data_IF_167858366345
#
_entry.id   IF_167858366345
#
_cell.length_a   1.000
_cell.length_b   1.000
_cell.length_c   1.000
_cell.angle_alpha   90.00
_cell.angle_beta   90.00
_cell.angle_gamma   90.00
#
_symmetry.space_group_name_H-M   'P 1'
#
loop_
_entity.id
_entity.type
_entity.pdbx_description
1 polymer ?
#
# COMPACT_ATOMS: atom_id res chain seq x y z
N UNK A 1 23.35 -1.50 -18.62
CA UNK A 1 23.00 -0.03 -17.70
C UNK A 1 21.69 0.64 -17.63
N UNK A 2 20.44 0.55 -16.86
CA UNK A 2 19.19 1.07 -16.89
C UNK A 2 19.79 2.36 -16.06
N UNK A 3 19.74 3.44 -16.85
CA UNK A 3 19.05 5.16 -16.28
C UNK A 3 18.93 5.04 -15.00
N UNK A 4 19.02 5.05 -13.64
CA UNK A 4 17.46 5.48 -12.28
C UNK A 4 17.57 7.20 -12.60
N UNK A 5 16.33 7.57 -13.02
CA UNK A 5 16.02 9.08 -12.98
C UNK A 5 15.65 9.43 -11.36
N UNK A 6 16.30 10.27 -10.87
CA UNK A 6 15.92 10.84 -9.59
C UNK A 6 14.86 11.92 -10.29
N UNK A 7 14.07 11.89 -9.41
CA UNK A 7 13.22 13.34 -9.33
C UNK A 7 13.27 13.83 -8.12
N UNK A 8 13.43 15.41 -7.87
CA UNK A 8 13.55 15.93 -7.46
C UNK A 8 12.46 17.91 -7.36
N UNK A 9 12.14 17.65 -6.01
CA UNK A 9 11.07 18.68 -5.97
C UNK A 9 11.88 19.65 -5.47
N UNK A 10 12.50 20.74 -5.75
CA UNK A 10 13.01 22.02 -4.67
C UNK A 10 12.10 23.18 -4.96
N UNK A 11 12.41 24.10 -3.56
CA UNK A 11 11.51 25.31 -3.84
C UNK A 11 12.45 26.51 -3.89
N UNK A 12 11.74 27.80 -5.00
CA UNK A 12 12.09 28.33 -5.71
C UNK A 12 13.33 29.05 -5.17
N UNK A 13 14.49 29.07 -4.68
CA UNK A 13 15.43 29.70 -4.19
C UNK A 13 16.53 29.66 -5.01
N UNK A 14 16.56 28.76 -6.69
CA UNK A 14 17.96 28.65 -7.09
C UNK A 14 17.84 27.93 -8.51
N UNK A 15 17.40 29.76 -9.14
CA UNK A 15 17.24 29.72 -10.90
C UNK A 15 18.16 29.51 -11.62
N UNK A 16 19.45 29.13 -10.93
CA UNK A 16 20.59 28.45 -11.56
C UNK A 16 20.83 27.59 -12.37
N UNK A 17 20.15 26.65 -11.27
CA UNK A 17 20.25 25.27 -11.42
C UNK A 17 19.93 24.35 -12.44
N UNK A 18 18.36 24.97 -12.90
CA UNK A 18 17.54 24.35 -13.90
C UNK A 18 17.99 24.48 -15.00
N UNK A 19 18.17 25.69 -15.62
CA UNK A 19 18.11 26.18 -17.26
C UNK A 19 20.02 25.01 -17.40
N UNK A 20 20.19 24.11 -16.83
CA UNK A 20 21.45 23.66 -16.89
C UNK A 20 21.53 21.87 -16.90
N UNK A 21 20.20 21.21 -16.24
CA UNK A 21 20.09 19.89 -16.31
C UNK A 21 19.69 19.66 -17.33
N UNK A 22 20.08 18.55 -18.00
CA UNK A 22 19.60 17.82 -19.08
C UNK A 22 18.71 17.06 -19.35
N UNK A 23 17.64 16.83 -20.15
CA UNK A 23 16.11 16.62 -19.97
C UNK A 23 16.03 14.71 -19.92
N UNK A 24 17.34 14.15 -18.57
CA UNK A 24 17.40 12.76 -18.52
C UNK A 24 16.77 13.60 -17.01
N UNK A 25 17.26 14.60 -16.33
CA UNK A 25 16.82 14.89 -14.90
C UNK A 25 15.22 15.40 -14.96
N UNK A 26 14.50 14.84 -14.05
CA UNK A 26 13.04 15.27 -13.76
C UNK A 26 13.28 16.40 -12.77
N UNK A 27 13.23 17.69 -13.11
CA UNK A 27 12.76 18.85 -12.09
C UNK A 27 11.55 19.44 -12.81
N UNK A 28 10.73 19.27 -10.88
CA UNK A 28 9.10 19.71 -11.29
C UNK A 28 8.61 20.85 -9.96
N UNK A 29 7.47 20.85 -10.25
CA UNK A 29 6.91 21.96 -9.27
C UNK A 29 5.63 21.16 -9.06
N UNK A 30 4.96 21.10 -7.85
CA UNK A 30 3.54 20.59 -7.56
C UNK A 30 2.99 21.86 -7.32
N UNK A 31 1.67 21.98 -8.51
CA UNK A 31 0.93 23.34 -8.53
C UNK A 31 -0.75 22.63 -8.11
N UNK A 32 -0.52 23.40 -6.18
CA UNK A 32 -2.41 23.33 -5.69
C UNK A 32 -2.89 24.19 -6.36
N UNK A 33 -4.63 23.52 -7.12
CA UNK A 33 -5.19 24.44 -7.14
C UNK A 33 -6.18 24.98 -5.67
N UNK A 34 -6.02 26.36 -5.50
CA UNK A 34 -6.71 26.86 -4.36
C UNK A 34 -8.19 27.34 -5.07
N UNK A 35 -8.95 27.35 -3.81
CA UNK A 35 -10.57 27.52 -4.41
C UNK A 35 -11.05 29.17 -4.31
N UNK A 36 -9.44 30.38 -4.24
CA UNK A 36 -9.37 31.94 -4.14
C UNK A 36 -8.37 32.02 -5.39
N UNK A 37 -9.38 32.25 -6.40
CA UNK A 37 -9.01 32.23 -7.87
C UNK A 37 -7.79 33.34 -8.07
N UNK A 38 -7.47 34.22 -6.72
CA UNK A 38 -6.34 35.49 -6.48
C UNK A 38 -4.88 34.41 -6.61
N UNK A 39 -4.60 33.85 -6.52
CA UNK A 39 -3.15 33.06 -6.02
C UNK A 39 -3.26 31.64 -6.47
N UNK A 40 -4.05 31.29 -7.14
CA UNK A 40 -4.53 29.71 -7.58
C UNK A 40 -4.90 29.65 -9.41
N UNK A 41 -3.81 30.40 -9.96
CA UNK A 41 -4.25 29.93 -11.63
C UNK A 41 -2.78 29.04 -11.86
N UNK A 42 -3.09 27.65 -12.45
CA UNK A 42 -2.18 26.92 -13.18
C UNK A 42 -1.54 28.05 -14.33
N UNK A 43 -0.94 28.88 -13.56
CA UNK A 43 -0.35 30.16 -14.26
C UNK A 43 0.96 29.08 -15.02
N UNK A 44 1.19 28.15 -15.74
CA UNK A 44 2.22 27.41 -16.66
C UNK A 44 3.66 28.00 -17.32
N UNK A 45 2.96 29.75 -17.45
CA UNK A 45 3.66 30.49 -18.01
C UNK A 45 4.96 31.08 -17.26
N UNK A 46 4.30 31.20 -16.18
CA UNK A 46 5.25 31.26 -15.04
C UNK A 46 6.37 30.29 -14.79
N UNK A 47 5.77 28.82 -14.58
CA UNK A 47 6.63 27.61 -14.03
C UNK A 47 7.59 27.34 -15.31
N UNK A 48 7.26 27.39 -16.55
CA UNK A 48 8.21 27.07 -17.74
C UNK A 48 9.69 27.61 -17.85
N UNK A 49 9.56 29.04 -17.55
CA UNK A 49 10.95 30.21 -17.27
C UNK A 49 11.60 29.68 -16.48
N UNK A 50 10.92 29.16 -14.86
CA UNK A 50 11.98 28.56 -13.82
C UNK A 50 12.64 27.45 -14.21
N UNK A 51 12.60 26.91 -15.40
CA UNK A 51 13.65 25.77 -15.95
C UNK A 51 12.65 24.17 -15.87
N UNK A 52 11.79 24.70 -15.16
CA UNK A 52 11.45 23.40 -14.72
C UNK A 52 11.15 22.35 -15.80
N UNK A 53 11.45 21.39 -16.40
CA UNK A 53 10.43 20.36 -17.65
C UNK A 53 9.51 19.33 -16.79
N UNK A 54 9.13 19.23 -15.45
CA UNK A 54 8.16 18.81 -14.97
C UNK A 54 6.85 18.83 -14.41
N UNK A 55 5.67 18.88 -14.53
CA UNK A 55 5.02 19.36 -13.51
C UNK A 55 4.31 18.29 -13.04
N UNK A 56 3.83 18.45 -11.53
CA UNK A 56 3.15 16.98 -11.20
C UNK A 56 1.44 17.94 -11.13
N UNK A 57 0.16 17.76 -11.53
CA UNK A 57 -1.13 17.79 -11.14
C UNK A 57 -2.00 16.79 -11.27
N UNK A 58 -2.56 17.69 -10.65
CA UNK A 58 -4.36 16.45 -10.59
C UNK A 58 -4.60 16.61 -12.19
N UNK A 59 -4.94 15.25 -12.59
CA UNK A 59 -5.76 14.82 -13.77
C UNK A 59 -7.15 14.84 -13.07
N UNK A 60 -7.75 15.85 -13.63
CA UNK A 60 -9.51 15.46 -13.41
C UNK A 60 -9.87 15.75 -14.95
N UNK A 61 -10.75 14.90 -15.28
CA UNK A 61 -11.63 15.19 -16.27
C UNK A 61 -12.86 16.36 -16.58
N UNK A 62 -13.47 16.13 -15.45
CA UNK A 62 -14.60 16.98 -15.10
C UNK A 62 -15.10 17.60 -14.11
N UNK A 63 -14.38 18.37 -13.44
CA UNK A 63 -14.26 19.47 -12.66
C UNK A 63 -14.39 20.80 -12.67
N UNK A 64 -15.48 21.73 -13.39
CA UNK A 64 -14.70 23.06 -13.93
C UNK A 64 -14.55 23.99 -12.95
N UNK A 65 -14.27 23.73 -11.57
CA UNK A 65 -13.24 24.32 -10.68
C UNK A 65 -11.73 24.35 -10.92
N UNK A 66 -11.38 23.40 -11.59
CA UNK A 66 -9.98 23.09 -11.70
C UNK A 66 -9.77 23.17 -12.99
N UNK A 67 -10.71 23.11 -14.01
CA UNK A 67 -10.40 23.82 -15.17
C UNK A 67 -9.37 23.25 -16.32
N UNK A 68 -9.05 21.61 -15.95
CA UNK A 68 -8.00 21.23 -16.88
C UNK A 68 -8.09 21.31 -18.13
N UNK A 69 -9.04 21.43 -18.93
CA UNK A 69 -9.21 21.48 -20.26
C UNK A 69 -8.81 22.41 -20.90
N UNK A 70 -9.41 23.99 -20.53
CA UNK A 70 -8.75 24.75 -20.85
C UNK A 70 -7.08 25.30 -20.64
N UNK A 71 -6.58 24.24 -19.56
CA UNK A 71 -5.06 24.79 -19.50
C UNK A 71 -4.35 23.68 -20.33
N UNK A 72 -4.78 22.81 -20.73
CA UNK A 72 -4.34 21.59 -21.71
C UNK A 72 -2.78 21.79 -22.65
N UNK A 73 -3.21 23.28 -23.45
CA UNK A 73 -2.26 23.73 -24.44
C UNK A 73 -0.97 24.30 -23.15
N UNK A 74 -1.28 24.91 -22.34
CA UNK A 74 -0.30 24.77 -21.81
C UNK A 74 0.58 23.70 -21.20
N UNK A 75 0.02 22.79 -20.63
CA UNK A 75 0.26 21.59 -20.17
C UNK A 75 1.75 20.92 -21.70
N UNK A 76 0.96 21.04 -22.33
CA UNK A 76 1.87 20.83 -23.46
C UNK A 76 3.58 21.28 -23.80
N UNK A 77 3.53 22.32 -23.25
CA UNK A 77 4.92 22.71 -22.95
C UNK A 77 5.97 22.24 -22.21
N UNK A 78 5.50 20.82 -21.53
CA UNK A 78 6.38 20.47 -20.18
C UNK A 78 6.70 19.05 -20.86
N UNK A 79 8.06 18.37 -20.88
CA UNK A 79 8.14 17.08 -21.25
C UNK A 79 7.56 16.35 -20.61
N UNK A 80 7.62 16.08 -19.57
CA UNK A 80 6.94 15.24 -18.83
C UNK A 80 5.95 16.21 -17.54
N UNK A 81 4.84 14.83 -17.39
CA UNK A 81 3.80 14.91 -16.55
C UNK A 81 3.71 14.05 -15.87
N UNK A 82 3.29 14.33 -14.32
CA UNK A 82 2.91 13.38 -13.43
C UNK A 82 1.46 13.66 -12.98
N UNK A 83 0.83 12.76 -12.86
CA UNK A 83 -0.78 12.52 -12.47
C UNK A 83 -1.36 12.16 -11.10
N UNK A 84 -1.31 13.10 -9.94
CA UNK A 84 -1.24 12.86 -8.89
C UNK A 84 -2.92 13.14 -8.36
N UNK A 85 -4.13 12.37 -8.61
CA UNK A 85 -5.14 12.28 -8.29
C UNK A 85 -6.05 11.96 -7.20
N UNK A 86 -5.26 11.25 -6.36
CA UNK A 86 -5.70 10.92 -5.41
C UNK A 86 -6.48 12.22 -4.38
N UNK A 87 -6.10 13.40 -4.53
CA UNK A 87 -6.31 14.68 -3.66
C UNK A 87 -8.04 15.12 -4.21
N UNK A 88 -8.73 14.77 -4.84
CA UNK A 88 -9.71 15.77 -5.28
C UNK A 88 -10.61 15.81 -3.73
N UNK A 89 -10.78 17.33 -3.72
CA UNK A 89 -12.11 17.87 -2.92
C UNK A 89 -13.64 16.73 -2.70
N UNK A 90 -14.56 16.53 -2.11
CA UNK A 90 -15.13 15.94 -1.57
C UNK A 90 -16.13 15.93 -2.87
N UNK A 91 -16.45 17.04 -3.60
CA UNK A 91 -17.39 17.38 -4.55
C UNK A 91 -17.04 17.31 -5.57
N UNK A 92 -15.89 16.72 -5.85
CA UNK A 92 -15.24 16.47 -6.93
C UNK A 92 -14.90 14.92 -6.85
N UNK A 93 -15.54 13.66 -5.76
CA UNK A 93 -15.30 12.23 -5.68
C UNK A 93 -16.53 11.55 -6.46
N UNK A 94 -16.65 11.89 -8.07
CA UNK A 94 -17.36 11.02 -8.70
C UNK A 94 -16.75 10.09 -9.57
N UNK A 95 -17.11 9.22 -9.92
CA UNK A 95 -16.64 7.56 -10.31
C UNK A 95 -15.87 8.09 -11.69
N UNK A 96 -16.10 8.66 -12.47
CA UNK A 96 -14.86 9.20 -13.46
C UNK A 96 -14.39 10.19 -13.15
N UNK A 97 -13.86 10.60 -11.89
CA UNK A 97 -12.26 11.26 -11.40
C UNK A 97 -12.01 10.51 -10.57
N UNK A 98 -12.06 9.28 -10.60
CA UNK A 98 -11.63 7.95 -9.70
C UNK A 98 -10.16 7.59 -10.57
N UNK A 99 -9.08 7.85 -10.04
CA UNK A 99 -7.84 7.09 -10.23
C UNK A 99 -7.61 5.76 -10.00
N UNK A 100 -8.12 5.30 -11.09
CA UNK A 100 -8.37 3.66 -11.13
C UNK A 100 -6.78 3.02 -11.05
N UNK A 101 -5.37 3.77 -11.43
CA UNK A 101 -3.98 2.94 -11.57
C UNK A 101 -3.99 3.23 -10.00
N UNK A 102 -4.25 4.59 -9.41
CA UNK A 102 -3.62 4.89 -8.00
C UNK A 102 -4.78 4.13 -7.39
N UNK A 103 -6.06 3.76 -7.22
CA UNK A 103 -6.66 3.36 -6.58
C UNK A 103 -5.92 1.61 -6.52
N UNK A 104 -6.00 1.18 -7.49
CA UNK A 104 -5.73 -0.41 -7.60
C UNK A 104 -4.38 -0.47 -7.04
N UNK A 105 -3.67 0.25 -7.00
CA UNK A 105 -1.99 0.41 -6.63
C UNK A 105 -2.09 0.17 -5.21
N UNK A 106 -3.06 0.96 -4.27
CA UNK A 106 -3.71 1.16 -3.11
C UNK A 106 -4.52 -0.45 -2.22
N UNK A 107 -4.66 -1.20 -3.30
CA UNK A 107 -4.72 -2.56 -2.80
C UNK A 107 -3.74 -2.85 -1.51
N UNK A 108 -3.75 -3.72 -0.64
CA UNK A 108 -3.06 -4.51 -0.12
C UNK A 108 -2.74 -6.50 0.04
N UNK A 109 -1.74 -6.43 -0.15
CA UNK A 109 -1.38 -8.41 -0.55
C UNK A 109 -0.10 -8.28 0.21
N UNK A 110 -0.22 -9.64 0.67
CA UNK A 110 1.15 -10.29 1.26
C UNK A 110 1.05 -12.19 0.96
N UNK A 111 1.91 -12.47 0.54
CA UNK A 111 2.30 -13.36 0.94
C UNK A 111 3.23 -14.23 1.64
N UNK A 112 3.53 -15.12 2.57
CA UNK A 112 4.83 -15.73 3.11
C UNK A 112 4.72 -17.51 2.72
N UNK A 113 5.65 -17.63 2.64
CA UNK A 113 6.49 -18.99 2.51
C UNK A 113 6.98 -19.29 3.57
N UNK A 114 6.45 -20.62 4.08
CA UNK A 114 7.66 -20.87 5.66
C UNK A 114 8.82 -21.32 4.97
N UNK A 115 8.83 -22.40 4.37
CA UNK A 115 10.35 -22.42 3.41
C UNK A 115 11.19 -21.65 2.91
N UNK A 116 11.25 -20.21 2.78
CA UNK A 116 11.46 -19.51 1.82
C UNK A 116 11.90 -18.18 3.10
N UNK A 117 10.85 -17.97 3.73
CA UNK A 117 11.08 -17.35 4.86
C UNK A 117 11.38 -17.34 6.68
N UNK A 118 11.67 -18.66 6.92
CA UNK A 118 12.33 -19.22 7.85
C UNK A 118 13.69 -18.93 8.19
N UNK A 119 14.02 -17.44 8.58
CA UNK A 119 15.08 -17.19 8.72
C UNK A 119 15.34 -17.75 10.08
N UNK A 120 15.65 -18.70 10.10
CA UNK A 120 15.59 -19.43 11.94
C UNK A 120 16.12 -18.71 13.05
N UNK A 121 17.58 -17.61 12.64
CA UNK A 121 18.08 -17.16 14.06
C UNK A 121 18.42 -15.63 13.59
N UNK A 122 17.74 -15.04 12.75
CA UNK A 122 17.78 -13.56 13.10
C UNK A 122 16.74 -13.07 13.75
N UNK A 123 16.63 -12.64 15.23
CA UNK A 123 15.90 -11.56 15.84
C UNK A 123 15.37 -10.40 14.69
N UNK A 124 14.08 -10.14 14.89
CA UNK A 124 13.01 -9.02 14.26
C UNK A 124 13.10 -9.04 12.44
N UNK A 125 13.24 -10.31 11.71
CA UNK A 125 13.11 -10.38 10.42
C UNK A 125 11.57 -10.27 10.15
N UNK A 126 10.93 -9.82 9.50
CA UNK A 126 9.76 -9.51 8.85
C UNK A 126 9.37 -10.95 7.81
N UNK A 127 8.82 -12.11 8.55
CA UNK A 127 8.29 -13.73 8.49
C UNK A 127 7.69 -14.31 9.06
N UNK A 128 7.36 -15.64 8.23
CA UNK A 128 6.99 -16.78 9.18
C UNK A 128 8.00 -17.60 9.41
N UNK A 129 7.88 -17.42 10.71
CA UNK A 129 8.72 -18.02 11.37
C UNK A 129 8.28 -19.67 12.16
N UNK A 130 9.24 -20.86 11.75
CA UNK A 130 8.72 -21.82 12.70
C UNK A 130 9.48 -22.22 13.93
N UNK A 131 8.54 -22.45 15.16
CA UNK A 131 9.34 -23.02 16.31
C UNK A 131 9.47 -24.35 16.62
N UNK A 132 9.02 -25.47 15.74
CA UNK A 132 9.18 -26.64 15.88
C UNK A 132 8.74 -27.32 14.41
N UNK A 133 9.42 -28.95 14.63
CA UNK A 133 8.72 -29.68 13.39
C UNK A 133 10.13 -29.29 12.13
N UNK A 134 9.73 -30.17 11.04
CA UNK A 134 10.53 -30.23 9.71
C UNK A 134 10.14 -29.14 8.47
N UNK A 135 11.25 -28.53 7.84
CA UNK A 135 10.71 -27.92 6.44
C UNK A 135 10.72 -29.34 5.29
N UNK A 136 9.53 -29.20 4.43
CA UNK A 136 9.86 -29.32 3.39
C UNK A 136 9.63 -29.09 2.20
N UNK A 137 9.96 -29.49 0.54
CA UNK A 137 9.33 -28.82 -0.64
C UNK A 137 8.28 -27.92 -0.44
N UNK A 138 8.36 -27.05 -0.34
CA UNK A 138 6.75 -26.02 -0.74
C UNK A 138 5.99 -26.20 0.24
N UNK A 139 6.87 -26.63 1.63
CA UNK A 139 5.27 -26.68 3.31
C UNK A 139 6.71 -26.84 4.62
N UNK A 140 5.63 -26.54 5.68
CA UNK A 140 6.66 -27.08 6.84
C UNK A 140 5.66 -27.66 7.38
N UNK A 141 5.88 -29.07 8.27
CA UNK A 141 5.63 -29.77 9.05
C UNK A 141 5.30 -29.68 10.63
N UNK A 142 4.61 -30.09 11.67
CA UNK A 142 4.68 -30.35 12.89
C UNK A 142 5.58 -31.11 12.76
N UNK A 143 5.39 -32.51 11.63
CA UNK A 143 5.59 -33.66 12.56
C UNK A 143 4.43 -34.22 14.12
N UNK A 144 4.84 -35.44 14.33
CA UNK A 144 4.27 -36.44 15.18
C UNK A 144 4.40 -36.30 16.44
N UNK A 145 5.57 -35.70 17.20
CA UNK A 145 5.90 -35.57 18.32
C UNK A 145 4.70 -34.84 19.52
N UNK A 146 4.55 -35.69 20.05
CA UNK A 146 3.16 -35.01 20.53
C UNK A 146 3.99 -33.61 22.16
N UNK A 147 5.02 -33.97 22.20
CA UNK A 147 5.64 -33.52 23.20
C UNK A 147 5.73 -31.82 22.75
N UNK A 148 4.90 -31.61 21.63
CA UNK A 148 4.56 -29.84 21.63
C UNK A 148 3.53 -29.54 21.14
N UNK A 149 2.68 -30.66 21.62
CA UNK A 149 0.67 -30.19 21.94
C UNK A 149 0.56 -28.88 23.04
N UNK A 150 0.16 -27.86 22.14
CA UNK A 150 -0.51 -26.48 22.99
C UNK A 150 0.50 -25.44 22.65
N UNK A 151 1.66 -26.12 21.58
CA UNK A 151 2.56 -25.16 21.43
C UNK A 151 2.55 -23.93 20.23
N UNK A 152 3.13 -23.13 20.15
CA UNK A 152 3.20 -22.53 18.88
C UNK A 152 3.83 -22.84 17.74
N UNK A 153 3.70 -23.87 16.80
CA UNK A 153 4.02 -23.90 15.75
C UNK A 153 4.64 -22.87 14.65
N UNK A 154 3.52 -22.12 14.48
CA UNK A 154 4.37 -21.44 13.31
C UNK A 154 3.84 -19.41 13.94
N UNK A 155 4.47 -18.83 13.82
CA UNK A 155 4.32 -17.23 14.11
C UNK A 155 4.56 -15.78 13.28
N UNK A 156 4.42 -15.00 13.35
CA UNK A 156 4.89 -13.93 12.46
C UNK A 156 4.14 -13.75 11.28
N UNK A 157 4.09 -13.08 9.96
CA UNK A 157 5.28 -11.81 10.06
C UNK A 157 4.91 -11.39 11.25
N UNK A 158 5.61 -10.11 11.85
CA UNK A 158 5.78 -9.19 12.70
C UNK A 158 5.89 -7.73 11.88
N UNK A 159 4.97 -7.31 11.68
CA UNK A 159 4.84 -6.09 10.65
C UNK A 159 3.51 -4.78 10.96
N UNK A 160 3.71 -4.26 10.49
CA UNK A 160 2.53 -2.89 10.72
C UNK A 160 1.84 -2.68 9.04
N UNK A 161 0.58 -2.89 9.42
CA UNK A 161 -0.36 -2.78 8.53
C UNK A 161 -1.35 -1.70 8.28
N UNK A 162 -1.96 -1.07 7.40
CA UNK A 162 -2.78 0.37 7.80
C UNK A 162 -3.97 -0.04 8.15
N UNK A 163 -4.61 1.08 9.00
CA UNK A 163 -5.66 0.17 9.70
C UNK A 163 -6.81 1.24 8.45
N UNK A 164 -6.46 2.25 7.95
CA UNK A 164 -7.29 2.96 6.65
C UNK A 164 -6.64 2.98 5.42
N UNK A 165 -7.16 3.20 4.56
CA UNK A 165 -7.04 3.51 3.36
C UNK A 165 -6.66 4.85 3.21
N UNK A 166 -5.33 5.25 3.62
CA UNK A 166 -4.64 6.30 3.36
C UNK A 166 -5.09 8.01 2.51
N UNK A 167 -5.49 6.71 1.70
CA UNK A 167 -6.04 7.51 0.04
C UNK A 167 -6.32 6.86 -0.86
N UNK A 168 -7.55 6.94 -0.84
CA UNK A 168 -8.64 6.39 -1.71
C UNK A 168 -10.07 7.37 -2.18
N UNK A 169 -10.00 7.84 -3.26
CA UNK A 169 -10.88 8.53 -3.87
C UNK A 169 -12.42 8.40 -3.64
N UNK A 170 -12.59 7.07 -4.02
CA UNK A 170 -13.73 6.18 -3.55
C UNK A 170 -14.32 5.62 -2.42
N UNK A 171 -13.36 5.91 -1.28
CA UNK A 171 -14.38 5.65 -0.09
C UNK A 171 -13.93 6.08 1.15
N UNK A 172 -13.55 7.40 0.71
CA UNK A 172 -13.51 8.47 2.14
C UNK A 172 -12.42 7.87 2.75
N UNK A 173 -11.01 8.54 3.43
CA UNK A 173 -9.80 8.24 3.77
C UNK A 173 -10.05 7.59 5.13
N UNK A 174 -11.25 7.46 5.31
CA UNK A 174 -12.04 7.39 7.04
C UNK A 174 -12.12 6.40 7.10
N UNK A 175 -12.50 5.02 6.27
CA UNK A 175 -12.90 3.81 6.05
C UNK A 175 -11.67 2.88 6.72
N UNK A 176 -11.76 1.89 7.86
CA UNK A 176 -11.44 1.12 8.59
C UNK A 176 -11.10 -0.07 7.35
N UNK A 177 -9.99 -0.87 7.11
CA UNK A 177 -9.66 -1.54 6.56
C UNK A 177 -9.97 -2.98 7.24
N UNK A 178 -10.76 -3.86 6.52
CA UNK A 178 -11.16 -5.20 6.80
C UNK A 178 -10.08 -6.17 6.06
N UNK A 179 -9.28 -6.58 6.32
CA UNK A 179 -8.28 -7.50 6.07
C UNK A 179 -9.21 -9.19 6.42
N UNK A 180 -8.38 -10.19 5.26
CA UNK A 180 -8.36 -11.56 5.74
C UNK A 180 -7.18 -12.49 4.76
N UNK A 181 -7.08 -13.01 5.58
CA UNK A 181 -5.88 -13.68 6.21
C UNK A 181 -5.94 -15.40 5.66
N UNK A 182 -5.40 -15.77 4.75
CA UNK A 182 -5.37 -17.28 4.43
C UNK A 182 -4.36 -17.80 4.77
N UNK A 183 -4.56 -19.13 5.44
CA UNK A 183 -3.66 -20.24 5.98
C UNK A 183 -3.84 -21.48 4.90
N UNK A 184 -3.26 -22.25 4.35
CA UNK A 184 -3.24 -22.99 3.55
C UNK A 184 -2.61 -24.02 4.17
N UNK A 185 -3.48 -25.26 4.74
CA UNK A 185 -3.15 -26.33 5.57
C UNK A 185 -3.94 -27.61 5.22
N UNK A 186 -2.68 -28.73 5.19
CA UNK A 186 -3.59 -30.01 5.00
C UNK A 186 -2.55 -31.09 5.74
N UNK A 187 -3.48 -32.18 6.47
CA UNK A 187 -3.36 -32.84 7.51
C UNK A 187 -2.52 -33.75 6.76
N UNK A 188 -1.72 -34.81 7.36
CA UNK A 188 -0.78 -35.79 6.97
C UNK A 188 -1.58 -37.03 8.12
N UNK A 189 -0.49 -37.78 9.08
CA UNK A 189 -0.98 -39.09 9.73
C UNK A 189 -1.71 -38.40 10.98
N UNK A 190 -3.04 -39.47 11.19
CA UNK A 190 -3.35 -39.24 12.34
C UNK A 190 -3.26 -39.86 13.22
N UNK A 191 -2.26 -39.20 14.58
CA UNK A 191 -2.01 -40.01 15.57
C UNK A 191 -2.55 -40.05 17.13
N UNK A 192 -3.85 -39.40 17.16
CA UNK A 192 -4.33 -39.02 18.29
C UNK A 192 -6.16 -39.53 18.51
N UNK A 193 -6.51 -39.55 19.38
CA UNK A 193 -8.07 -39.94 19.78
C UNK A 193 -9.15 -38.64 19.62
N UNK A 194 -8.23 -37.41 19.67
CA UNK A 194 -8.89 -36.25 20.10
C UNK A 194 -9.64 -35.56 18.19
N UNK A 195 -10.40 -34.96 18.35
CA UNK A 195 -10.61 -34.18 16.83
C UNK A 195 -9.93 -32.96 16.67
N UNK A 196 -9.76 -31.97 17.68
CA UNK A 196 -8.83 -30.95 17.38
C UNK A 196 -7.25 -30.58 16.96
N UNK A 197 -6.89 -30.17 16.06
CA UNK A 197 -5.61 -30.21 15.15
C UNK A 197 -4.66 -29.37 15.51
N UNK A 198 -5.22 -27.99 15.36
CA UNK A 198 -4.79 -26.88 15.65
C UNK A 198 -5.51 -25.28 15.88
N UNK A 199 -5.59 -24.61 16.40
CA UNK A 199 -5.98 -23.08 16.66
C UNK A 199 -5.08 -22.04 15.78
N UNK A 200 -5.76 -21.67 14.86
CA UNK A 200 -5.49 -20.11 13.83
C UNK A 200 -5.64 -19.00 14.53
N UNK A 201 -4.74 -18.12 14.59
CA UNK A 201 -4.89 -16.85 15.54
C UNK A 201 -4.45 -15.69 14.67
N UNK A 202 -5.15 -14.37 14.95
CA UNK A 202 -4.44 -12.97 14.34
C UNK A 202 -4.08 -12.33 15.78
N UNK A 203 -3.01 -11.71 15.70
CA UNK A 203 -2.54 -11.22 16.73
C UNK A 203 -2.40 -9.96 16.43
N UNK A 204 -2.53 -8.73 17.53
CA UNK A 204 -2.01 -7.15 17.38
C UNK A 204 -1.19 -7.39 18.56
N UNK A 205 0.16 -6.99 18.59
CA UNK A 205 1.30 -6.74 19.56
C UNK A 205 1.58 -5.51 19.67
N UNK A 206 1.45 -4.76 20.89
CA UNK A 206 1.40 -3.18 21.01
C UNK A 206 2.31 -3.68 22.32
N UNK A 207 3.66 -2.49 22.31
CA UNK A 207 4.51 -2.32 23.56
C UNK A 207 4.63 -4.11 24.04
N UNK A 208 4.48 -5.46 23.29
CA UNK A 208 4.87 -6.68 24.26
C UNK A 208 3.69 -7.35 24.64
N UNK A 209 2.81 -5.83 24.75
CA UNK A 209 0.83 -6.90 24.90
C UNK A 209 -0.18 -7.46 23.50
N UNK A 210 0.15 -8.71 23.54
CA UNK A 210 -0.71 -9.62 22.68
C UNK A 210 -2.31 -9.40 22.80
N UNK A 211 -3.07 -8.81 22.00
CA UNK A 211 -4.41 -8.78 21.22
C UNK A 211 -4.55 -9.63 20.38
N UNK A 212 -6.24 -10.76 20.64
CA UNK A 212 -6.31 -11.64 19.58
C UNK A 212 -7.67 -10.96 19.37
N UNK A 213 -7.03 -10.19 17.66
CA UNK A 213 -8.35 -9.58 17.02
C UNK A 213 -9.03 -10.74 16.15
N UNK A 214 -9.03 -12.17 15.99
CA UNK A 214 -9.63 -13.61 15.47
C UNK A 214 -9.27 -14.61 15.66
N UNK A 215 -9.87 -15.57 15.76
CA UNK A 215 -9.02 -17.48 16.37
C UNK A 215 -10.22 -17.68 15.54
N UNK A 216 -9.76 -19.09 15.22
CA UNK A 216 -10.64 -19.85 14.79
C UNK A 216 -9.96 -21.57 15.00
N UNK A 217 -10.70 -22.50 15.40
CA UNK A 217 -10.45 -23.67 15.91
C UNK A 217 -10.27 -24.66 14.53
N UNK A 218 -9.27 -25.58 14.31
CA UNK A 218 -9.45 -26.19 13.07
C UNK A 218 -9.45 -27.95 13.56
N UNK A 219 -10.89 -28.78 13.22
CA UNK A 219 -11.02 -30.28 13.66
C UNK A 219 -9.87 -31.13 12.29
N UNK A 220 -9.61 -32.45 12.99
CA UNK A 220 -9.24 -33.11 11.93
C UNK A 220 -10.51 -33.48 10.87
N UNK A 221 -11.75 -33.49 10.81
CA UNK A 221 -12.65 -33.45 9.77
C UNK A 221 -12.53 -32.18 8.57
N UNK A 222 -12.63 -31.28 9.35
CA UNK A 222 -11.61 -29.87 8.64
C UNK A 222 -11.10 -29.99 7.37
N UNK A 223 -10.05 -30.61 7.92
CA UNK A 223 -8.49 -31.14 6.77
C UNK A 223 -9.10 -32.32 6.45
N UNK A 224 -7.94 -32.27 5.53
CA UNK A 224 -7.57 -33.58 4.11
C UNK A 224 -6.64 -33.74 3.89
N UNK A 225 -6.32 -34.56 3.36
CA UNK A 225 -4.91 -35.28 2.87
C UNK A 225 -4.30 -34.01 2.29
N UNK A 226 -5.17 -33.26 1.56
CA UNK A 226 -4.86 -32.18 0.40
C UNK A 226 -4.89 -30.75 0.80
N UNK A 227 -4.29 -29.56 0.73
CA UNK A 227 -4.08 -28.27 1.10
C UNK A 227 -5.41 -28.08 0.58
N UNK A 228 -5.96 -26.90 1.80
CA UNK A 228 -7.21 -26.59 1.74
C UNK A 228 -7.27 -24.67 2.37
N UNK A 229 -7.71 -24.13 2.13
CA UNK A 229 -7.75 -22.66 2.87
C UNK A 229 -8.27 -22.64 4.07
N UNK A 230 -8.31 -22.19 4.96
CA UNK A 230 -8.85 -21.65 5.87
C UNK A 230 -8.32 -20.23 6.43
N UNK A 231 -10.08 -19.31 6.17
CA UNK A 231 -9.71 -18.01 6.14
C UNK A 231 -10.54 -17.26 7.45
N UNK A 232 -9.77 -16.60 8.05
CA UNK A 232 -10.05 -15.80 9.36
C UNK A 232 -9.95 -13.92 8.27
N UNK A 233 -11.32 -13.54 9.01
CA UNK A 233 -11.16 -11.98 8.74
C UNK A 233 -11.07 -11.08 9.81
N UNK A 234 -10.64 -10.15 9.80
CA UNK A 234 -10.35 -9.25 10.49
C UNK A 234 -10.13 -7.76 10.22
N UNK A 235 -10.69 -6.82 11.76
CA UNK A 235 -10.17 -5.20 11.26
C UNK A 235 -9.43 -5.01 12.41
N UNK A 236 -8.34 -3.92 11.89
CA UNK A 236 -7.78 -3.12 13.16
C UNK A 236 -8.52 -2.73 14.08
N UNK A 237 -8.25 -2.86 15.65
CA UNK A 237 -9.99 -2.79 16.60
C UNK A 237 -9.78 -1.28 15.91
N UNK A 238 -10.98 -0.49 16.37
CA UNK A 238 -10.55 1.24 16.42
C UNK A 238 -9.93 1.55 17.70
N UNK A 239 -9.01 2.34 17.37
CA UNK A 239 -8.33 3.08 18.08
C UNK A 239 -9.34 3.25 19.32
N UNK A 240 -9.19 2.95 20.51
CA UNK A 240 -10.96 3.18 21.22
C UNK A 240 -10.85 4.52 21.75
N UNK A 241 -12.07 4.94 21.05
CA UNK A 241 -12.26 6.49 21.25
C UNK A 241 -11.39 7.41 22.05
N UNK A 242 -9.83 7.76 21.53
CA UNK A 242 -9.21 8.20 21.78
C UNK A 242 -9.85 9.81 20.88
N UNK A 243 -10.06 10.73 22.37
CA UNK A 243 -10.63 11.99 21.88
C UNK A 243 -10.00 12.89 21.20
N UNK A 244 -9.74 12.68 20.28
CA UNK A 244 -8.69 13.42 19.58
C UNK A 244 -9.46 13.43 17.81
N UNK A 245 -9.78 14.37 17.51
CA UNK A 245 -9.78 15.01 16.51
C UNK A 245 -10.91 14.40 15.35
N UNK A 246 -12.04 14.46 15.71
CA UNK A 246 -13.58 14.31 15.28
C UNK A 246 -13.54 15.85 14.35
N UNK A 247 -13.41 15.71 13.05
CA UNK A 247 -13.32 16.74 12.11
C UNK A 247 -13.18 18.46 12.53
N UNK A 248 -12.35 18.84 12.37
CA UNK A 248 -12.69 20.53 12.70
C UNK A 248 -11.51 20.55 11.23
N UNK A 249 -12.09 21.27 9.96
CA UNK A 249 -11.72 21.30 8.68
C UNK A 249 -10.16 21.95 8.74
N UNK A 250 -10.10 21.33 7.25
CA UNK A 250 -8.05 21.67 7.02
C UNK A 250 -8.39 23.26 7.07
N UNK A 251 -8.09 23.69 8.04
CA UNK A 251 -7.49 25.38 8.29
C UNK A 251 -6.37 26.01 7.39
N UNK A 252 -7.10 26.93 6.67
CA UNK A 252 -5.68 27.26 5.58
C UNK A 252 -4.51 27.59 6.62
N UNK A 253 -3.34 27.68 5.59
CA UNK A 253 -2.21 27.41 6.34
C UNK A 253 -1.90 29.51 6.62
N UNK A 254 -2.15 29.74 7.73
CA UNK A 254 -1.84 30.80 8.16
C UNK A 254 -1.50 30.60 9.77
N UNK A 255 -1.23 29.96 10.48
CA UNK A 255 0.08 29.77 11.68
C UNK A 255 0.34 28.69 11.78
N UNK A 256 1.68 28.05 11.66
CA UNK A 256 2.44 27.02 12.68
C UNK A 256 2.44 27.28 13.45
N UNK A 257 1.98 26.96 14.76
CA UNK A 257 2.46 26.81 16.14
C UNK A 257 4.08 25.83 16.36
N UNK A 258 5.08 26.42 16.83
CA UNK A 258 6.47 25.47 16.97
C UNK A 258 6.02 24.28 17.41
N UNK A 259 6.06 23.04 16.49
CA UNK A 259 6.86 21.82 17.06
C UNK A 259 6.15 21.36 17.89
N UNK A 260 5.12 21.27 18.41
CA UNK A 260 4.22 19.76 19.67
C UNK A 260 5.00 18.94 18.79
N UNK A 261 4.93 17.80 18.27
CA UNK A 261 5.10 16.48 17.60
C UNK A 261 3.25 15.71 17.58
N UNK A 262 2.91 16.38 16.36
CA UNK A 262 1.62 16.10 15.90
C UNK A 262 1.95 14.24 15.74
N UNK A 263 2.01 13.51 16.72
CA UNK A 263 1.15 12.33 16.89
C UNK A 263 0.16 12.00 15.44
N UNK A 264 0.67 11.38 14.75
CA UNK A 264 -0.18 11.12 13.23
C UNK A 264 -1.47 9.87 14.02
N UNK A 265 -2.35 9.76 14.40
CA UNK A 265 -2.79 9.44 15.40
C UNK A 265 -3.75 8.03 14.79
N UNK A 266 -3.20 8.07 13.07
CA UNK A 266 -3.66 6.56 12.40
C UNK A 266 -2.58 5.92 12.32
N UNK A 267 -1.43 6.20 12.74
CA UNK A 267 -0.43 5.44 12.89
C UNK A 267 -0.23 4.65 14.40
N UNK A 268 -0.70 3.83 14.81
CA UNK A 268 -0.09 3.00 15.99
C UNK A 268 1.22 2.75 16.23
N UNK A 269 1.58 3.41 15.97
CA UNK A 269 3.44 3.29 15.77
C UNK A 269 4.06 2.09 17.09
N UNK A 270 4.37 1.11 16.34
CA UNK A 270 4.83 0.05 17.40
C UNK A 270 4.07 -1.33 17.44
N UNK A 271 2.37 -0.30 16.33
CA UNK A 271 1.80 -2.36 16.41
C UNK A 271 2.17 -2.96 15.23
N UNK A 272 2.23 -4.53 15.41
CA UNK A 272 2.38 -5.42 14.87
C UNK A 272 1.45 -6.32 14.68
N UNK A 273 0.91 -6.74 13.07
CA UNK A 273 -0.06 -7.96 12.97
C UNK A 273 0.90 -9.16 13.44
N UNK A 274 0.59 -10.19 13.73
CA UNK A 274 1.20 -11.21 13.61
C UNK A 274 -0.02 -12.61 13.58
N UNK A 275 0.48 -13.76 12.64
CA UNK A 275 -0.17 -14.89 12.41
C UNK A 275 0.00 -15.79 13.40
N UNK A 276 -0.59 -16.74 14.00
CA UNK A 276 -0.34 -17.53 14.96
C UNK A 276 -0.77 -18.97 14.73
N UNK A 277 -0.38 -19.96 14.51
CA UNK A 277 -0.66 -21.62 14.12
C UNK A 277 -0.18 -22.01 15.70
N UNK A 278 -1.14 -22.20 16.99
CA UNK A 278 -1.29 -23.15 17.66
C UNK A 278 -1.55 -24.60 17.56
N UNK A 279 -0.07 -25.81 17.91
CA UNK A 279 -0.92 -26.77 17.17
C UNK A 279 -1.27 -27.66 18.52
N UNK A 280 -2.65 -28.38 18.61
CA UNK A 280 -3.45 -29.13 19.36
C UNK A 280 -3.17 -30.69 19.19
N UNK A 281 -2.32 -31.13 18.75
CA UNK A 281 -2.61 -32.57 18.46
C UNK A 281 -3.11 -33.52 17.67
N UNK A 282 -3.36 -34.53 17.76
CA UNK A 282 -4.37 -35.18 17.29
C UNK A 282 -3.70 -35.85 15.93
N UNK A 283 -3.61 -35.05 14.83
CA UNK A 283 -2.96 -34.80 13.22
C UNK A 283 -1.77 -34.40 13.35
N UNK A 284 -1.03 -34.85 12.34
CA UNK A 284 0.76 -34.16 12.04
C UNK A 284 -0.58 -32.69 10.80
N UNK A 285 0.40 -31.56 11.32
CA UNK A 285 -0.33 -30.62 10.42
C UNK A 285 0.59 -29.74 9.42
N UNK A 286 0.50 -29.58 8.11
CA UNK A 286 1.41 -28.96 6.92
C UNK A 286 0.79 -27.70 6.80
N UNK A 287 1.39 -26.47 6.77
CA UNK A 287 1.24 -25.40 6.23
C UNK A 287 2.43 -25.05 5.17
N UNK A 288 1.46 -24.79 4.13
CA UNK A 288 2.25 -24.34 2.54
C UNK A 288 2.41 -22.73 2.39
N UNK A 289 1.54 -22.23 2.66
CA UNK A 289 1.85 -20.20 2.99
C UNK A 289 0.91 -19.84 3.91
N UNK A 290 1.05 -18.50 4.16
CA UNK A 290 -0.07 -17.57 4.88
C UNK A 290 -0.28 -16.57 3.93
N UNK A 291 -1.28 -16.34 3.35
CA UNK A 291 -1.49 -14.85 2.27
C UNK A 291 -2.46 -14.24 3.05
N UNK A 292 -2.12 -12.96 3.46
CA UNK A 292 -2.98 -11.66 3.72
C UNK A 292 -3.71 -10.72 2.81
N UNK A 293 -4.73 -10.19 2.85
CA UNK A 293 -5.17 -8.86 2.23
C UNK A 293 -5.82 -8.52 2.25
N UNK A 294 -6.57 -7.31 1.57
CA UNK A 294 -7.81 -6.40 1.83
C UNK A 294 -8.98 -7.10 1.29
N UNK A 295 -10.28 -6.57 1.53
CA UNK A 295 -11.60 -6.98 1.09
C UNK A 295 -12.01 -6.52 0.28
N UNK A 296 -11.61 -5.06 0.35
CA UNK A 296 -12.49 -4.10 -0.93
C UNK A 296 -11.69 -3.74 -2.15
N UNK A 297 -10.67 -3.82 -2.33
CA UNK A 297 -9.48 -3.91 -3.55
C UNK A 297 -9.28 -5.08 -3.64
N UNK A 298 -8.08 -5.77 -2.93
CA UNK A 298 -8.14 -6.96 -3.21
C UNK A 298 -8.61 -7.84 -3.59
N UNK A 299 -9.55 -8.61 -2.71
CA UNK A 299 -11.12 -9.48 -3.12
C UNK A 299 -12.07 -8.81 -4.02
N UNK A 300 -12.39 -7.92 -4.42
CA UNK A 300 -13.29 -7.63 -4.96
C UNK A 300 -12.90 -7.54 -6.56
N UNK A 301 -11.68 -6.83 -6.50
CA UNK A 301 -10.95 -6.70 -8.49
C UNK A 301 -9.69 -7.19 -8.29
N UNK A 302 -8.99 -8.09 -7.02
CA UNK A 302 -7.96 -8.80 -7.77
C UNK A 302 -8.76 -10.60 -7.38
N UNK A 303 -9.25 -10.69 -6.79
CA UNK A 303 -9.64 -12.17 -6.67
C UNK A 303 -11.06 -12.56 -7.89
N UNK A 304 -12.25 -11.71 -7.25
CA UNK A 304 -13.25 -11.76 -7.86
C UNK A 304 -13.79 -11.28 -9.41
N UNK A 305 -13.41 -10.02 -9.42
CA UNK A 305 -13.87 -9.04 -10.88
C UNK A 305 -12.70 -8.70 -11.50
N UNK A 306 -11.50 -9.29 -11.94
CA UNK A 306 -10.80 -8.87 -12.60
C UNK A 306 -10.80 -8.42 -14.24
N UNK A 307 -11.85 -8.95 -14.71
CA UNK A 307 -12.19 -8.50 -16.03
C UNK A 307 -12.37 -6.72 -16.15
N UNK A 308 -13.79 -6.42 -14.90
CA UNK A 308 -13.77 -5.11 -14.53
C UNK A 308 -12.75 -4.17 -14.20
N UNK A 309 -11.67 -4.73 -13.58
CA UNK A 309 -10.33 -3.83 -12.79
C UNK A 309 -9.88 -3.65 -14.32
N UNK A 310 -9.48 -4.23 -15.21
CA UNK A 310 -8.71 -4.33 -16.19
C UNK A 310 -9.66 -3.12 -17.23
N UNK A 311 -10.90 -3.49 -17.29
CA UNK A 311 -11.67 -2.47 -18.17
C UNK A 311 -11.70 -0.73 -18.10
N UNK A 312 -12.02 -0.77 -16.19
CA UNK A 312 -11.83 0.41 -15.47
C UNK A 312 -10.33 1.33 -16.17
N UNK A 313 -9.37 0.49 -16.03
CA UNK A 313 -7.74 0.99 -16.08
C UNK A 313 -7.96 1.09 -17.48
N UNK A 314 -8.22 0.23 -18.84
CA UNK A 314 -8.48 0.49 -19.88
C UNK A 314 -8.87 2.27 -20.42
N UNK A 315 -10.27 2.44 -19.67
CA UNK A 315 -11.05 3.16 -19.81
C UNK A 315 -10.47 4.28 -19.40
N UNK A 316 -9.92 4.49 -18.33
CA UNK A 316 -8.99 5.49 -17.73
C UNK A 316 -8.14 6.11 -18.44
N UNK A 317 -7.28 4.63 -18.56
CA UNK A 317 -5.79 5.21 -19.61
C UNK A 317 -6.60 6.20 -21.15
N UNK A 318 -7.57 5.34 -22.02
CA UNK A 318 -7.88 5.79 -22.94
C UNK A 318 -8.57 7.26 -22.67
N UNK A 319 -9.26 7.71 -21.86
CA UNK A 319 -9.78 8.87 -21.83
C UNK A 319 -8.65 9.63 -21.38
N UNK A 320 -7.24 9.57 -20.62
CA UNK A 320 -5.99 10.33 -20.50
C UNK A 320 -5.26 10.58 -21.76
N UNK A 321 -4.68 9.60 -22.57
CA UNK A 321 -3.78 9.69 -23.48
C UNK A 321 -4.70 10.56 -24.96
N UNK A 322 -5.70 11.03 -24.78
CA UNK A 322 -6.25 12.43 -25.11
C UNK A 322 -6.20 13.38 -25.13
N UNK A 323 -6.09 14.03 -23.89
CA UNK A 323 -5.81 15.12 -23.23
C UNK A 323 -4.41 15.32 -22.55
N UNK A 324 -3.74 14.40 -22.46
CA UNK A 324 -2.26 14.67 -22.36
C UNK A 324 -1.21 13.77 -23.02
N UNK A 325 -0.78 13.88 -24.14
CA UNK A 325 0.08 13.16 -24.71
C UNK A 325 1.47 13.25 -24.04
N UNK A 326 1.85 14.28 -22.91
CA UNK A 326 2.91 14.44 -22.30
C UNK A 326 2.64 13.41 -20.90
N UNK A 327 1.59 12.74 -20.60
CA UNK A 327 1.53 12.03 -19.70
C UNK A 327 2.86 10.85 -19.50
N UNK A 328 3.58 10.74 -18.48
CA UNK A 328 4.91 10.00 -18.13
C UNK A 328 4.52 9.09 -17.43
N UNK A 329 4.25 9.71 -16.38
CA UNK A 329 4.12 8.59 -14.94
C UNK A 329 2.58 8.55 -14.50
N UNK A 330 1.85 7.93 -13.41
CA UNK A 330 0.81 8.05 -12.53
C UNK A 330 2.12 7.85 -11.18
N UNK A 331 1.81 8.93 -10.20
CA UNK A 331 2.07 8.60 -8.83
C UNK A 331 1.06 7.55 -8.51
N UNK A 332 2.00 6.57 -7.14
CA UNK A 332 1.36 5.56 -6.73
C UNK A 332 1.57 6.15 -4.97
N UNK A 333 1.58 4.95 -4.27
CA UNK A 333 1.83 5.22 -2.72
C UNK A 333 3.38 5.54 -2.57
N UNK A 334 3.47 6.85 -2.46
CA UNK A 334 4.91 7.04 -1.44
C UNK A 334 5.05 6.54 -0.49
N UNK A 335 6.38 6.34 -0.33
CA UNK A 335 6.99 5.31 0.90
C UNK A 335 6.03 4.39 1.66
N UNK A 336 5.33 3.08 0.99
CA UNK A 336 4.68 2.33 1.45
C UNK A 336 5.16 1.95 3.47
N UNK A 337 4.48 2.13 4.11
CA UNK A 337 4.68 1.59 5.17
C UNK A 337 4.44 0.58 5.60
N UNK A 338 3.82 -0.71 4.89
CA UNK A 338 3.42 -1.62 4.86
C UNK A 338 3.82 -2.21 4.06
N UNK A 339 4.35 -3.80 3.87
CA UNK A 339 5.10 -4.83 3.36
C UNK A 339 3.54 -5.20 2.10
N UNK A 340 2.69 -5.01 2.57
CA UNK A 340 1.75 -5.34 1.63
C UNK A 340 1.30 -4.73 0.18
N UNK A 341 1.74 -3.21 0.64
CA UNK A 341 1.57 -2.48 -0.62
C UNK A 341 1.85 -3.17 -2.08
N UNK A 342 3.15 -3.39 -2.23
CA UNK A 342 4.25 -3.51 -2.81
C UNK A 342 3.90 -4.26 -4.28
N UNK A 343 2.75 -5.47 -3.87
CA UNK A 343 2.48 -6.67 -4.74
C UNK A 343 1.69 -6.35 -5.51
N UNK A 344 0.79 -5.46 -5.27
CA UNK A 344 -0.62 -4.72 -6.14
C UNK A 344 0.20 -3.65 -6.91
N UNK A 345 1.17 -2.26 -6.66
CA UNK A 345 1.69 -1.78 -7.38
C UNK A 345 2.47 -2.17 -8.69
N UNK A 346 3.26 -3.32 -8.22
CA UNK A 346 3.71 -4.46 -9.62
C UNK A 346 2.73 -4.99 -10.31
N UNK A 347 1.59 -5.40 -9.81
CA UNK A 347 0.71 -5.88 -10.40
C UNK A 347 -0.20 -5.17 -11.50
N UNK A 348 -0.09 -3.82 -10.73
CA UNK A 348 -0.92 -2.32 -11.42
C UNK A 348 0.37 -2.10 -12.93
N UNK A 349 1.60 -2.41 -12.88
CA UNK A 349 2.79 -2.05 -13.32
C UNK A 349 2.21 -2.82 -14.60
N UNK A 350 2.57 -4.08 -14.19
CA UNK A 350 2.46 -5.07 -15.38
C UNK A 350 1.44 -5.02 -16.22
N UNK A 351 0.17 -4.90 -15.77
CA UNK A 351 -1.26 -4.57 -16.65
C UNK A 351 -1.06 -3.39 -17.28
N UNK A 352 0.16 -1.73 -16.72
CA UNK A 352 -0.32 -1.31 -17.64
C UNK A 352 0.75 -1.07 -18.91
N UNK A 353 2.13 -2.02 -18.89
CA UNK A 353 2.87 -2.21 -19.98
C UNK A 353 1.99 -3.37 -20.39
N UNK A 354 1.28 -4.52 -20.28
CA UNK A 354 0.81 -5.29 -21.01
C UNK A 354 -0.45 -4.76 -21.86
N UNK A 355 -1.64 -3.40 -21.85
CA UNK A 355 -1.95 -2.63 -22.52
C UNK A 355 -0.80 -1.48 -23.43
N UNK A 356 0.28 -1.58 -23.37
CA UNK A 356 0.88 -0.84 -24.13
C UNK A 356 1.11 0.49 -23.77
N UNK A 357 0.49 0.86 -22.82
CA UNK A 357 0.58 2.08 -21.69
C UNK A 357 2.39 2.86 -21.79
N UNK A 358 2.25 3.79 -22.26
CA UNK A 358 3.25 4.75 -22.69
C UNK A 358 3.81 5.31 -21.28
N UNK A 359 2.71 5.15 -20.23
CA UNK A 359 2.94 5.67 -19.29
C UNK A 359 3.58 4.73 -17.51
N UNK A 360 4.05 5.18 -16.88
CA UNK A 360 4.71 4.11 -15.85
C UNK A 360 3.89 4.48 -14.42
N UNK A 361 4.44 3.59 -13.46
CA UNK A 361 4.27 3.89 -12.51
C UNK A 361 5.57 4.45 -11.64
N UNK A 362 5.39 5.78 -10.86
CA UNK A 362 6.48 6.34 -10.02
C UNK A 362 5.89 5.93 -8.35
N UNK A 363 6.98 5.00 -8.02
CA UNK A 363 6.62 4.81 -6.82
C UNK A 363 7.57 5.53 -5.66
N UNK A 364 8.09 7.12 -6.50
CA UNK A 364 9.21 7.49 -5.30
C UNK A 364 8.80 9.22 -5.84
N UNK A 365 8.48 10.38 -4.92
CA UNK A 365 8.77 11.74 -4.78
C UNK A 365 9.66 11.98 -3.72
N UNK A 366 10.71 12.32 -4.67
CA UNK A 366 11.76 13.35 -3.13
C UNK A 366 11.34 14.88 -3.34
N UNK A 367 10.96 14.81 -2.32
CA UNK A 367 10.80 16.71 -1.36
C UNK A 367 11.91 17.18 -0.94
N UNK A 368 12.49 17.59 -1.43
CA UNK A 368 13.71 19.06 -0.68
C UNK A 368 13.06 20.07 0.13
N UNK A 369 13.62 20.28 1.22
CA UNK A 369 12.81 21.78 2.07
C UNK A 369 13.88 22.56 1.85
N UNK A 370 13.56 23.99 2.38
CA UNK A 370 14.14 25.16 1.48
C UNK A 370 15.58 25.16 2.48
N UNK A 371 16.34 23.88 2.52
CA UNK A 371 18.11 24.12 2.83
C UNK A 371 18.26 23.28 1.89
N UNK A 372 18.16 22.98 0.70
CA UNK A 372 18.51 21.75 -0.53
C UNK A 372 18.88 21.13 0.40
N UNK A 373 18.51 20.65 1.60
CA UNK A 373 19.43 19.30 1.98
C UNK A 373 18.07 18.24 1.62
N UNK A 374 18.73 17.71 0.60
CA UNK A 374 18.32 15.95 0.07
C UNK A 374 18.64 14.93 1.44
N UNK A 375 17.18 15.39 2.03
CA UNK A 375 17.54 14.32 2.82
C UNK A 375 16.79 12.73 2.54
N UNK A 376 18.38 12.11 2.23
CA UNK A 376 17.98 10.81 1.90
C UNK A 376 17.46 9.99 3.55
N UNK A 377 15.94 9.81 3.42
CA UNK A 377 15.54 8.91 4.63
C UNK A 377 15.71 7.19 3.95
N UNK A 378 17.09 7.53 3.58
CA UNK A 378 17.29 5.54 4.00
C UNK A 378 17.45 5.16 5.02
N UNK A 379 16.06 4.80 4.98
CA UNK A 379 15.23 3.65 6.20
C UNK A 379 16.36 2.43 6.05
N UNK A 380 17.53 2.49 6.70
CA UNK A 380 18.12 1.04 6.74
C UNK A 380 17.46 0.01 6.29
N UNK A 381 17.40 -0.53 5.53
CA UNK A 381 16.79 -1.79 4.58
C UNK A 381 17.78 -3.07 5.87
N UNK A 382 17.64 -3.23 7.03
CA UNK A 382 18.14 -4.23 8.23
C UNK A 382 17.35 -5.19 8.07
#
# INVERSE_FOLDING_TARGET
MKSIKTLLFILPAALSLYGQSPDSILTGSYLNSSPNKEFSLYDYSVVKPLGFNTVIQRAVISIPEINQLSNSDSLKQFSYLIAANDSVPESAKRQENIDWVYYFSNALYSRWIPEKNTLTEIPNTIGLQKKFGFTLPHSVSTGVDTSNVGKVFIDGPNYTQYQKYVYTNKYNSNKFITYKVNFRLKRGEIFGSGTQVCKLQVIKSINGHDICLTESLITVEMLTNNFKTFQLSYEYDEPGNSPLGRGEGMLPPTTIPPKEEVHDSYLDTGAKIQFRIIWLGNAELFLEYVDVYDKDIWENWFVKDRAARDGQICEYLARFQNLTPHLKYFLTIDEPHSFDSYVPVRIVQHLLDSLGSPVKLDPHIYATDQTGTISNIKVPVK
#
